data_IF_790428762100
#
_entry.id   IF_790428762100
#
_cell.length_a   1.000
_cell.length_b   1.000
_cell.length_c   1.000
_cell.angle_alpha   90.00
_cell.angle_beta   90.00
_cell.angle_gamma   90.00
#
_symmetry.space_group_name_H-M   'P 1'
#
loop_
_entity.id
_entity.type
_entity.pdbx_description
1 polymer ?
#
# COMPACT_ATOMS: atom_id res chain seq x y z
N UNK A 1 -6.05 -1.12 48.08
CA UNK A 1 -5.65 -0.83 47.07
C UNK A 1 -4.03 -1.63 46.31
N UNK A 2 -3.33 -2.80 46.55
CA UNK A 2 -2.63 -3.06 45.96
C UNK A 2 -3.72 -3.91 44.65
N UNK A 3 -4.85 -4.54 44.81
CA UNK A 3 -5.72 -5.50 43.43
C UNK A 3 -6.61 -4.12 42.69
N UNK A 4 -6.56 -3.18 43.07
CA UNK A 4 -6.94 -1.91 42.17
C UNK A 4 -5.97 -1.75 40.84
N UNK A 5 -4.12 -2.01 41.76
CA UNK A 5 -3.01 -1.31 40.97
C UNK A 5 -3.11 -2.34 39.84
N UNK A 6 -3.07 -3.65 40.43
CA UNK A 6 -3.28 -4.45 39.58
C UNK A 6 -3.99 -5.16 38.44
N UNK A 7 -5.29 -4.78 38.81
CA UNK A 7 -6.00 -4.57 37.53
C UNK A 7 -5.92 -3.47 36.72
N UNK A 8 -5.68 -2.19 37.30
CA UNK A 8 -5.04 -1.01 36.06
C UNK A 8 -4.02 -1.33 35.27
N UNK A 9 -3.32 -2.33 35.66
CA UNK A 9 -1.88 -2.78 35.01
C UNK A 9 -2.49 -3.63 33.83
N UNK A 10 -3.17 -4.54 33.39
CA UNK A 10 -3.67 -5.49 33.32
C UNK A 10 -4.67 -4.84 32.11
N UNK A 11 -5.52 -3.83 32.03
CA UNK A 11 -6.23 -2.71 31.94
C UNK A 11 -5.33 -2.30 30.58
N UNK A 12 -4.71 -1.69 30.91
CA UNK A 12 -3.30 -1.06 30.34
C UNK A 12 -2.81 -1.49 29.00
N UNK A 13 -2.50 -2.86 29.80
CA UNK A 13 -1.71 -3.28 28.61
C UNK A 13 -2.83 -4.00 27.36
N UNK A 14 -3.86 -4.90 28.30
CA UNK A 14 -5.27 -4.73 27.00
C UNK A 14 -5.02 -3.66 25.86
N UNK A 15 -5.03 -2.28 26.50
CA UNK A 15 -5.32 -1.23 25.54
C UNK A 15 -4.46 -1.12 24.54
N UNK A 16 -3.49 -0.96 25.07
CA UNK A 16 -1.76 -1.22 24.40
C UNK A 16 -2.01 -2.45 23.03
N UNK A 17 -2.48 -3.53 23.29
CA UNK A 17 -2.54 -4.85 22.69
C UNK A 17 -3.71 -4.12 21.34
N UNK A 18 -4.99 -3.47 22.29
CA UNK A 18 -6.17 -2.70 20.62
C UNK A 18 -5.60 -2.22 19.72
N UNK A 19 -5.14 -1.23 20.43
CA UNK A 19 -4.94 -0.15 19.64
C UNK A 19 -3.39 -0.40 18.94
N UNK A 20 -2.52 -1.61 18.78
CA UNK A 20 -2.46 -1.80 17.56
C UNK A 20 -2.77 -2.49 16.61
N UNK A 21 -4.21 -3.03 16.93
CA UNK A 21 -5.07 -3.73 15.88
C UNK A 21 -5.88 -2.53 14.82
N UNK A 22 -6.04 -1.36 16.06
CA UNK A 22 -7.06 -0.23 15.24
C UNK A 22 -5.73 -0.01 14.17
N UNK A 23 -4.43 0.13 14.29
CA UNK A 23 -3.79 0.27 13.24
C UNK A 23 -3.52 -0.14 11.75
N UNK A 24 -3.95 -1.51 11.57
CA UNK A 24 -4.47 -2.35 10.64
C UNK A 24 -5.78 -2.51 10.25
N UNK A 25 -6.51 -1.65 10.63
CA UNK A 25 -8.18 -1.25 10.28
C UNK A 25 -8.25 -0.35 9.15
N UNK A 26 -7.22 -0.68 8.17
CA UNK A 26 -7.32 -0.37 6.77
C UNK A 26 -7.51 -0.73 5.22
N UNK A 27 -7.68 -2.12 5.81
CA UNK A 27 -8.03 -3.17 4.42
C UNK A 27 -8.92 -4.16 4.30
N UNK A 28 -9.99 -3.63 3.54
CA UNK A 28 -11.28 -4.54 3.32
C UNK A 28 -10.57 -5.43 2.79
N UNK A 29 -11.67 -6.99 2.91
CA UNK A 29 -10.39 -8.20 2.29
C UNK A 29 -11.43 -8.42 0.53
N UNK A 30 -11.45 -6.99 0.20
CA UNK A 30 -11.41 -6.96 -1.34
C UNK A 30 -10.46 -7.91 -2.30
N UNK A 31 -11.41 -9.23 -2.52
CA UNK A 31 -10.57 -10.18 -3.28
C UNK A 31 -9.53 -11.38 -2.96
N UNK A 32 -10.60 -12.37 -2.57
CA UNK A 32 -9.62 -13.21 -1.93
C UNK A 32 -8.62 -14.24 -2.71
N UNK A 33 -9.04 -14.33 -4.03
CA UNK A 33 -8.03 -14.85 -5.30
C UNK A 33 -6.79 -13.69 -5.41
N UNK A 34 -6.73 -12.94 -5.16
CA UNK A 34 -5.57 -11.86 -4.88
C UNK A 34 -4.80 -12.08 -4.03
N UNK A 35 -5.27 -11.70 -2.78
CA UNK A 35 -4.60 -12.27 -1.39
C UNK A 35 -4.24 -13.72 -1.15
N UNK A 36 -4.30 -14.54 -2.06
CA UNK A 36 -4.52 -16.44 -1.69
C UNK A 36 -2.95 -16.39 -2.81
N UNK A 37 -3.16 -15.82 -4.30
CA UNK A 37 -2.16 -15.81 -4.50
C UNK A 37 -0.68 -15.01 -4.19
N UNK A 38 -1.11 -14.20 -3.87
CA UNK A 38 0.29 -13.45 -3.14
C UNK A 38 0.88 -14.30 -1.72
N UNK A 39 -0.21 -14.65 -1.27
CA UNK A 39 0.48 -15.40 0.07
C UNK A 39 1.36 -17.03 -0.54
N UNK A 40 0.49 -17.52 -1.97
CA UNK A 40 1.36 -18.35 -2.51
C UNK A 40 2.47 -18.15 -2.92
N UNK A 41 3.02 -16.97 -3.03
CA UNK A 41 4.14 -16.37 -3.92
C UNK A 41 4.05 -16.33 -5.16
N UNK A 42 2.58 -16.77 -6.15
CA UNK A 42 2.23 -16.74 -7.27
C UNK A 42 2.47 -14.91 -7.66
N UNK A 43 3.51 -14.42 -7.85
CA UNK A 43 3.63 -13.20 -8.27
C UNK A 43 3.21 -12.47 -9.33
N UNK A 44 3.55 -13.48 -9.96
CA UNK A 44 3.05 -13.43 -11.50
C UNK A 44 1.41 -13.24 -11.83
N UNK A 45 0.34 -14.13 -11.60
CA UNK A 45 -0.85 -14.47 -11.47
C UNK A 45 -1.46 -13.35 -10.40
N UNK A 46 -1.02 -13.07 -9.92
CA UNK A 46 -1.58 -11.72 -8.39
C UNK A 46 -1.61 -10.55 -9.41
N UNK A 47 -0.34 -10.18 -10.32
CA UNK A 47 -0.08 -9.34 -10.53
C UNK A 47 -1.28 -8.98 -12.15
N UNK A 48 -1.56 -10.20 -12.67
CA UNK A 48 -2.54 -10.46 -13.87
C UNK A 48 -3.87 -10.09 -13.42
N UNK A 49 -4.24 -10.44 -11.91
CA UNK A 49 -5.91 -10.29 -11.48
C UNK A 49 -5.63 -8.81 -11.32
N UNK A 50 -4.67 -7.64 -11.31
CA UNK A 50 -4.63 -6.65 -10.81
C UNK A 50 -5.87 -5.62 -11.60
N UNK A 51 -6.75 -5.13 -11.19
CA UNK A 51 -7.67 -3.84 -11.89
C UNK A 51 -8.49 -5.30 -13.07
N UNK A 52 -8.75 -6.13 -12.74
CA UNK A 52 -9.87 -7.48 -13.26
C UNK A 52 -11.29 -7.18 -12.43
N UNK A 53 -11.27 -6.82 -11.17
CA UNK A 53 -12.05 -6.62 -10.42
C UNK A 53 -12.72 -5.47 -10.29
N UNK A 54 -14.17 -4.83 -9.78
CA UNK A 54 -14.23 -3.78 -9.39
C UNK A 54 -14.06 -2.92 -8.61
N UNK A 55 -12.77 -2.53 -8.86
CA UNK A 55 -11.86 -1.87 -7.81
C UNK A 55 -11.60 -0.26 -7.99
N UNK A 56 -12.08 0.48 -6.81
CA UNK A 56 -11.62 1.69 -6.46
C UNK A 56 -10.52 2.13 -6.93
N UNK A 57 -10.06 2.98 -7.35
CA UNK A 57 -8.31 3.76 -7.23
C UNK A 57 -8.17 4.03 -6.00
N UNK A 58 -8.31 3.63 -5.01
CA UNK A 58 -7.58 3.22 -3.75
C UNK A 58 -7.42 2.36 -3.48
N UNK A 59 -8.08 1.18 -3.54
CA UNK A 59 -8.09 0.02 -3.47
C UNK A 59 -6.77 -0.69 -4.26
N UNK A 60 -7.00 -0.44 -5.46
CA UNK A 60 -5.94 -0.47 -6.51
C UNK A 60 -4.46 -0.16 -6.52
N UNK A 61 -4.75 1.41 -5.75
CA UNK A 61 -3.16 1.92 -5.56
C UNK A 61 -3.08 0.68 -4.55
N UNK A 62 -3.44 0.38 -3.32
CA UNK A 62 -2.98 -0.25 -1.79
C UNK A 62 -2.29 -1.74 -2.55
N UNK A 63 -3.54 -2.77 -3.63
CA UNK A 63 -2.74 -4.00 -4.16
C UNK A 63 -1.84 -4.33 -5.12
N UNK A 64 -1.58 -3.06 -5.84
CA UNK A 64 -0.12 -2.56 -6.75
C UNK A 64 0.81 -2.45 -5.57
N UNK A 65 0.43 -1.55 -4.11
CA UNK A 65 2.08 -1.64 -3.25
C UNK A 65 2.03 -2.78 -2.77
N UNK A 66 1.25 -3.64 -2.08
CA UNK A 66 1.38 -5.05 -1.88
C UNK A 66 2.10 -6.10 -2.64
N UNK A 67 1.87 -6.05 -3.83
CA UNK A 67 2.52 -6.46 -5.02
C UNK A 67 3.79 -5.93 -5.13
N UNK A 68 3.98 -4.79 -5.20
CA UNK A 68 5.84 -4.15 -5.33
C UNK A 68 6.54 -4.82 -3.88
N UNK A 69 5.73 -4.62 -2.94
CA UNK A 69 6.08 -4.95 -1.39
C UNK A 69 6.98 -6.76 -1.75
N UNK A 70 6.28 -7.36 -2.40
CA UNK A 70 6.15 -8.73 -2.99
C UNK A 70 7.64 -8.90 -3.33
N UNK A 71 7.27 -8.18 -4.49
CA UNK A 71 8.74 -8.41 -5.64
C UNK A 71 9.98 -7.67 -4.88
N UNK A 72 9.84 -6.57 -3.99
CA UNK A 72 10.98 -6.65 -3.07
C UNK A 72 11.22 -7.30 -2.11
N UNK A 73 10.83 -7.90 -1.45
CA UNK A 73 10.98 -8.98 -1.17
C UNK A 73 11.76 -10.21 -2.26
N UNK A 74 11.20 -10.55 -2.81
CA UNK A 74 11.89 -11.54 -3.98
C UNK A 74 12.87 -11.25 -4.36
N UNK A 75 13.62 -10.21 -4.65
CA UNK A 75 14.66 -9.42 -5.25
C UNK A 75 16.06 -9.27 -3.77
N UNK A 76 15.28 -9.41 -2.81
CA UNK A 76 15.84 -9.77 -1.73
C UNK A 76 16.50 -11.03 -1.51
N UNK A 77 15.68 -12.14 -1.83
CA UNK A 77 16.31 -13.47 -1.59
C UNK A 77 17.14 -13.60 -2.64
N UNK A 78 16.68 -13.01 -3.96
CA UNK A 78 17.45 -13.67 -4.89
C UNK A 78 18.86 -13.29 -4.88
N UNK A 79 18.98 -12.19 -4.39
CA UNK A 79 20.69 -11.38 -4.06
C UNK A 79 21.03 -12.08 -3.08
N UNK A 80 20.79 -12.45 -1.99
CA UNK A 80 20.98 -13.64 -1.19
C UNK A 80 21.57 -15.06 -1.67
N UNK A 81 20.68 -15.71 -2.85
CA UNK A 81 20.76 -16.76 -3.72
C UNK A 81 21.97 -16.41 -4.50
N UNK A 82 22.48 -15.28 -4.65
CA UNK A 82 23.55 -14.98 -5.73
C UNK A 82 22.53 -15.05 -7.30
N UNK A 83 21.55 -15.09 -7.19
CA UNK A 83 20.95 -14.84 -8.63
C UNK A 83 20.59 -13.06 -8.41
N UNK A 84 21.48 -12.36 -9.04
CA UNK A 84 21.61 -10.92 -9.62
C UNK A 84 20.73 -10.71 -10.72
N UNK A 85 20.29 -11.51 -11.54
CA UNK A 85 19.70 -11.61 -12.92
C UNK A 85 18.22 -11.46 -12.36
N UNK A 86 17.62 -12.26 -11.45
CA UNK A 86 16.10 -12.51 -10.88
C UNK A 86 16.20 -11.34 -10.03
N UNK A 87 17.29 -11.04 -9.32
CA UNK A 87 16.27 -9.78 -8.33
C UNK A 87 16.67 -8.33 -9.06
N UNK A 88 17.70 -8.18 -9.95
CA UNK A 88 17.41 -7.01 -11.40
C UNK A 88 15.45 -6.90 -11.90
N UNK A 89 15.44 -7.93 -12.53
CA UNK A 89 14.48 -8.50 -12.94
C UNK A 89 12.58 -8.41 -11.60
N UNK A 90 12.84 -8.72 -11.00
CA UNK A 90 11.98 -8.58 -9.36
C UNK A 90 12.39 -7.37 -9.30
N UNK A 91 13.01 -6.47 -9.22
CA UNK A 91 13.15 -5.11 -8.58
C UNK A 91 12.67 -3.90 -9.78
N UNK A 92 13.13 -4.47 -11.05
CA UNK A 92 11.99 -3.51 -12.19
C UNK A 92 10.80 -3.91 -11.88
N UNK A 93 10.38 -5.24 -11.84
CA UNK A 93 8.53 -5.40 -12.05
C UNK A 93 8.30 -4.32 -10.69
N UNK A 94 9.00 -4.47 -9.71
CA UNK A 94 8.71 -3.83 -8.07
C UNK A 94 8.30 -2.09 -8.39
N UNK A 95 9.80 -1.41 -9.03
CA UNK A 95 9.74 -0.28 -9.38
C UNK A 95 8.35 0.41 -10.66
N UNK A 96 8.27 -0.67 -11.59
CA UNK A 96 7.37 -0.44 -12.61
C UNK A 96 5.42 -0.36 -11.66
N UNK A 97 5.20 -1.03 -10.55
CA UNK A 97 3.97 -1.30 -9.62
C UNK A 97 3.74 0.18 -8.68
N UNK A 98 5.02 0.60 -8.25
CA UNK A 98 5.43 1.56 -7.39
C UNK A 98 4.69 3.02 -7.90
N UNK A 99 3.75 3.27 -7.35
CA UNK A 99 3.13 4.77 -7.64
C UNK A 99 4.20 6.09 -7.83
N UNK A 100 4.36 6.53 -9.08
CA UNK A 100 5.25 7.86 -8.31
C UNK A 100 5.40 8.85 -7.11
N UNK A 101 5.92 8.97 -6.41
CA UNK A 101 6.26 9.36 -5.43
C UNK A 101 4.84 10.14 -5.10
N UNK A 102 4.34 9.80 -3.97
CA UNK A 102 2.68 9.95 -3.46
C UNK A 102 3.05 11.86 -2.67
N UNK A 103 4.49 12.07 -2.48
CA UNK A 103 4.50 13.67 -2.42
C UNK A 103 4.41 14.52 -3.64
N UNK A 104 4.34 14.03 -5.52
CA UNK A 104 4.20 14.07 -6.64
C UNK A 104 3.07 14.24 -6.68
N UNK A 105 2.25 13.59 -6.44
CA UNK A 105 0.61 12.79 -6.69
C UNK A 105 -0.16 14.14 -6.11
N UNK A 106 0.27 14.42 -4.73
CA UNK A 106 -0.57 15.30 -3.83
C UNK A 106 -0.34 16.48 -4.63
N UNK A 107 0.98 16.76 -5.02
CA UNK A 107 1.03 18.21 -5.85
C UNK A 107 0.49 18.43 -7.08
N UNK A 108 0.06 17.05 -7.53
CA UNK A 108 -0.31 17.10 -8.68
C UNK A 108 -1.79 17.59 -9.36
N UNK A 109 -2.31 16.58 -7.98
CA UNK A 109 -3.92 17.60 -7.89
C UNK A 109 -4.52 18.58 -7.96
N UNK A 110 -3.46 19.36 -7.15
CA UNK A 110 -3.59 20.68 -7.05
C UNK A 110 -3.15 21.77 -8.40
N UNK A 111 -2.41 20.79 -9.25
CA UNK A 111 -2.29 21.59 -10.87
C UNK A 111 -3.43 21.38 -11.47
N UNK A 112 -3.91 20.50 -11.41
CA UNK A 112 -5.14 19.88 -12.49
C UNK A 112 -6.80 20.20 -12.35
N UNK A 113 -6.79 21.26 -11.27
CA UNK A 113 -8.28 22.46 -11.16
C UNK A 113 -7.84 23.32 -11.47
N UNK A 114 -8.41 23.58 -12.49
CA UNK A 114 -8.71 25.20 -13.11
C UNK A 114 -9.34 25.84 -11.74
N UNK A 115 -8.54 26.14 -11.21
CA UNK A 115 -9.49 27.47 -10.47
C UNK A 115 -9.65 28.36 -11.55
N UNK A 116 -11.37 28.58 -11.37
CA UNK A 116 -11.45 29.62 -12.55
C UNK A 116 -11.06 31.09 -12.31
N UNK A 117 -10.26 31.44 -13.50
CA UNK A 117 -9.83 32.48 -13.11
C UNK A 117 -10.90 33.72 -13.58
N UNK A 118 -10.56 33.94 -12.30
CA UNK A 118 -11.48 35.46 -12.51
C UNK A 118 -11.26 36.11 -13.82
N UNK A 119 -12.49 36.67 -14.13
CA UNK A 119 -12.51 37.31 -15.69
C UNK A 119 -11.75 38.84 -15.36
N UNK A 120 -10.56 38.82 -15.88
CA UNK A 120 -9.70 39.82 -16.16
C UNK A 120 -10.65 40.78 -16.64
N UNK A 121 -10.94 42.38 -16.03
CA UNK A 121 -11.96 42.82 -16.86
C UNK A 121 -10.74 44.40 -16.95
N UNK A 122 -10.38 43.95 -18.75
CA UNK A 122 -9.95 44.38 -20.01
C UNK A 122 -11.21 46.09 -19.67
N UNK A 123 -10.62 47.14 -19.14
CA UNK A 123 -11.33 48.49 -18.76
C UNK A 123 -10.58 49.10 -20.35
N UNK A 124 -11.17 49.81 -20.97
CA UNK A 124 -10.60 50.63 -22.29
C UNK A 124 -9.69 51.63 -22.25
#
# INVERSE_FOLDING_TARGET
MKFLALRLLSVLSLALLLGACQSLSGQAPSGSGFEARLAAGQLEAAQLQLGQEHEDAAQLAERRQRLADAYLQRSREALQAGDVNGASNALARARSLMPRAPALAADVKDIGQPKAAAPVKCEP
#
